data_IF_810534026567
#
_entry.id   IF_810534026567
#
_cell.length_a   1.000
_cell.length_b   1.000
_cell.length_c   1.000
_cell.angle_alpha   90.00
_cell.angle_beta   90.00
_cell.angle_gamma   90.00
#
_symmetry.space_group_name_H-M   'P 1'
#
loop_
_entity.id
_entity.type
_entity.pdbx_description
1 polymer ?
#
# COMPACT_ATOMS: atom_id res chain seq x y z
N UNK A 1 4.59 -26.03 28.13
CA UNK A 1 5.09 -25.24 27.88
C UNK A 1 4.08 -24.32 26.73
N UNK A 2 3.44 -23.34 26.82
CA UNK A 2 2.23 -22.42 26.09
C UNK A 2 3.13 -21.79 24.68
N UNK A 3 2.81 -23.09 23.90
CA UNK A 3 2.88 -21.92 22.61
C UNK A 3 2.40 -20.93 22.13
N UNK A 4 3.19 -19.75 22.50
CA UNK A 4 2.81 -18.57 22.04
C UNK A 4 2.28 -18.49 20.51
N UNK A 5 1.55 -18.43 20.56
CA UNK A 5 0.81 -18.26 19.14
C UNK A 5 1.20 -17.01 18.67
N UNK A 6 2.13 -16.84 17.61
CA UNK A 6 2.85 -15.74 16.80
C UNK A 6 1.68 -15.49 16.27
N UNK A 7 0.43 -13.95 16.69
CA UNK A 7 0.11 -13.30 16.43
C UNK A 7 0.46 -12.87 14.82
N UNK A 8 -0.03 -13.12 13.58
CA UNK A 8 -0.24 -13.09 12.67
C UNK A 8 -0.30 -11.29 12.27
N UNK A 9 0.56 -10.27 11.67
CA UNK A 9 0.48 -9.25 11.63
C UNK A 9 -0.57 -9.02 11.10
N UNK A 10 -1.47 -7.88 11.85
CA UNK A 10 -2.87 -7.42 11.08
C UNK A 10 -2.80 -6.65 9.93
N UNK A 11 -1.61 -6.00 10.21
CA UNK A 11 -1.29 -4.91 8.89
C UNK A 11 -0.34 -5.35 8.47
N UNK A 12 0.03 -4.62 7.24
CA UNK A 12 1.09 -4.95 5.95
C UNK A 12 1.28 -3.85 4.72
N UNK A 13 2.17 -2.96 5.16
CA UNK A 13 2.22 -1.66 4.38
C UNK A 13 3.63 -2.09 3.25
N UNK A 14 3.63 -1.86 2.21
CA UNK A 14 4.92 -1.72 0.98
C UNK A 14 4.66 -0.69 0.05
N UNK A 15 5.50 -0.47 -0.56
CA UNK A 15 5.66 -0.21 -1.82
C UNK A 15 6.23 -0.95 -3.12
N UNK A 16 5.19 -1.34 -3.86
CA UNK A 16 5.13 -1.70 -5.36
C UNK A 16 5.70 -1.24 -6.23
N UNK A 17 6.58 -2.00 -8.13
CA UNK A 17 6.63 -1.35 -8.96
C UNK A 17 5.23 -1.24 -9.85
N UNK A 18 4.83 -0.52 -10.91
CA UNK A 18 3.88 -1.40 -11.84
C UNK A 18 4.02 -2.49 -12.08
N UNK A 19 4.51 -3.16 -12.42
CA UNK A 19 5.14 -4.34 -13.09
C UNK A 19 4.74 -5.53 -11.86
N UNK A 20 4.44 -5.05 -10.82
CA UNK A 20 3.61 -5.70 -9.53
C UNK A 20 5.20 -6.28 -8.46
N UNK A 21 6.54 -5.89 -8.59
CA UNK A 21 7.12 -6.31 -7.77
C UNK A 21 7.46 -5.47 -6.48
N UNK A 22 7.21 -6.17 -5.22
CA UNK A 22 7.36 -5.80 -3.84
C UNK A 22 8.63 -5.10 -3.41
N UNK A 23 8.99 -4.28 -3.32
CA UNK A 23 10.15 -3.16 -2.67
C UNK A 23 10.49 -3.67 -1.23
N UNK A 24 10.99 -5.11 -1.21
CA UNK A 24 10.86 -5.47 0.30
C UNK A 24 11.65 -4.81 1.45
N UNK A 25 12.90 -3.63 1.06
CA UNK A 25 13.33 -2.50 1.44
C UNK A 25 11.83 -1.86 2.63
N UNK A 26 10.89 -1.61 2.13
CA UNK A 26 9.84 -0.80 2.56
C UNK A 26 8.25 -1.57 3.38
N UNK A 27 8.92 -2.55 3.16
CA UNK A 27 7.88 -3.77 4.06
C UNK A 27 8.11 -3.73 4.98
N UNK A 28 6.71 -3.27 5.85
CA UNK A 28 6.30 -3.30 7.71
C UNK A 28 5.10 -4.35 7.53
N UNK A 29 5.23 -4.97 8.24
CA UNK A 29 3.94 -6.14 9.34
C UNK A 29 4.16 -5.81 10.32
N UNK A 30 2.74 -5.39 11.19
CA UNK A 30 2.24 -4.73 12.12
C UNK A 30 0.83 -5.69 12.74
N UNK A 31 0.95 -5.71 14.14
CA UNK A 31 -0.59 -5.83 14.30
C UNK A 31 -1.00 -4.26 14.73
N UNK A 32 -0.36 -3.20 15.06
CA UNK A 32 -0.40 -2.04 15.92
C UNK A 32 -0.78 -1.23 14.60
N UNK A 33 -1.85 -0.54 14.21
CA UNK A 33 -2.31 0.14 13.63
C UNK A 33 -1.77 1.90 13.77
N UNK A 34 -1.60 2.01 14.57
CA UNK A 34 -0.76 3.43 15.20
C UNK A 34 1.13 3.57 14.33
N UNK A 35 1.46 2.50 14.43
CA UNK A 35 2.36 1.80 13.63
C UNK A 35 2.61 1.97 11.94
N UNK A 36 1.05 0.83 12.01
CA UNK A 36 0.91 1.13 10.15
C UNK A 36 0.44 2.42 10.02
N UNK A 37 -0.09 3.30 10.37
CA UNK A 37 -0.26 4.63 9.64
C UNK A 37 1.13 5.21 10.19
N UNK A 38 2.20 5.28 10.70
CA UNK A 38 3.38 5.92 10.90
C UNK A 38 4.00 5.53 9.61
N UNK A 39 4.31 4.14 9.17
CA UNK A 39 4.62 3.49 8.00
C UNK A 39 4.36 4.15 6.57
N UNK A 40 3.08 4.48 6.51
CA UNK A 40 2.36 5.09 5.27
C UNK A 40 2.76 6.92 5.10
N UNK A 41 2.85 7.65 6.26
CA UNK A 41 3.02 8.75 6.37
C UNK A 41 4.62 9.01 6.34
N UNK A 42 5.44 7.91 6.41
CA UNK A 42 6.81 7.52 6.22
C UNK A 42 6.88 7.47 4.61
N UNK A 43 6.56 6.52 4.21
CA UNK A 43 6.25 6.05 2.51
C UNK A 43 5.91 7.31 2.06
N UNK A 44 4.40 8.01 1.91
CA UNK A 44 4.19 8.98 1.43
C UNK A 44 5.02 10.22 1.37
N UNK A 45 5.72 10.50 2.04
CA UNK A 45 6.82 11.55 2.22
C UNK A 45 8.50 11.37 1.71
N UNK A 46 8.69 10.06 1.32
CA UNK A 46 9.89 9.56 1.12
C UNK A 46 10.27 9.97 -0.57
N UNK A 47 11.26 10.80 -0.43
CA UNK A 47 11.49 11.67 -1.98
C UNK A 47 12.26 9.89 -2.61
N UNK A 48 12.59 9.49 -2.24
CA UNK A 48 13.00 8.02 -3.28
C UNK A 48 11.49 7.51 -4.28
N UNK A 49 10.41 7.75 -4.18
CA UNK A 49 9.14 7.46 -4.81
C UNK A 49 9.31 8.15 -5.86
N UNK A 50 9.78 9.86 -5.52
CA UNK A 50 8.78 10.94 -6.57
C UNK A 50 9.87 10.21 -7.94
N UNK A 51 8.48 10.96 -9.06
CA UNK A 51 9.65 10.64 -10.42
C UNK A 51 9.33 9.37 -11.22
N UNK A 52 8.44 7.97 -10.26
CA UNK A 52 8.79 7.01 -10.52
C UNK A 52 7.36 6.08 -10.28
N UNK A 53 7.23 5.44 -11.05
CA UNK A 53 5.95 4.77 -11.49
C UNK A 53 5.57 3.32 -10.39
N UNK A 54 5.93 4.12 -9.05
CA UNK A 54 5.08 3.22 -7.72
C UNK A 54 3.99 2.93 -7.26
N UNK A 55 3.67 2.27 -6.49
CA UNK A 55 2.54 2.29 -5.55
C UNK A 55 2.63 1.77 -4.46
N UNK A 56 2.22 2.30 -3.34
CA UNK A 56 1.93 2.74 -2.11
C UNK A 56 0.68 1.54 -1.36
N UNK A 57 0.92 0.26 -1.13
CA UNK A 57 0.06 -0.70 -0.91
C UNK A 57 -0.45 -0.78 0.52
N UNK A 58 -1.26 -0.60 1.46
CA UNK A 58 -1.65 -1.00 2.71
C UNK A 58 -2.60 -2.03 2.99
N UNK A 59 -2.27 -3.28 3.59
CA UNK A 59 -3.14 -4.41 3.69
C UNK A 59 -3.72 -4.20 5.23
N UNK A 60 -5.33 -4.64 5.64
CA UNK A 60 -5.37 -5.27 6.72
C UNK A 60 -5.98 -6.61 6.71
N UNK A 61 -5.49 -7.89 7.03
CA UNK A 61 -5.63 -9.31 7.20
C UNK A 61 -5.86 -9.67 6.01
N UNK A 62 -5.11 -8.97 4.98
CA UNK A 62 -4.62 -9.75 3.60
C UNK A 62 -5.87 -8.55 2.75
N UNK A 63 -6.90 -7.83 3.25
CA UNK A 63 -7.61 -6.86 2.38
C UNK A 63 -7.24 -5.68 2.39
N UNK A 64 -6.88 -4.73 1.07
CA UNK A 64 -6.57 -3.85 0.92
C UNK A 64 -7.32 -2.49 1.48
N UNK A 65 -6.58 -1.84 2.89
CA UNK A 65 -6.97 -0.87 3.40
C UNK A 65 -6.69 0.33 2.85
N UNK A 66 -5.55 1.00 2.33
CA UNK A 66 -5.16 1.71 1.97
C UNK A 66 -3.73 1.81 0.28
N UNK A 67 -4.06 2.41 -0.22
CA UNK A 67 -2.84 2.70 -1.52
C UNK A 67 -2.75 4.27 -1.60
N UNK A 68 -1.99 4.64 -2.57
CA UNK A 68 -1.39 5.46 -3.13
C UNK A 68 -0.16 5.59 -4.13
N UNK A 69 -0.31 5.79 -5.21
CA UNK A 69 0.20 5.81 -7.10
C UNK A 69 0.75 7.51 -6.48
N UNK A 70 2.46 7.00 -6.84
CA UNK A 70 3.52 8.06 -7.02
C UNK A 70 3.46 8.60 -8.17
N UNK A 71 2.88 9.50 -8.93
CA UNK A 71 3.10 10.44 -10.57
C UNK A 71 4.12 10.40 -10.76
N UNK A 72 4.72 10.11 -11.60
CA UNK A 72 5.94 10.70 -12.38
C UNK A 72 5.57 12.01 -12.84
N UNK A 73 6.64 13.04 -12.59
CA UNK A 73 6.32 13.96 -13.06
C UNK A 73 6.53 14.40 -14.78
N UNK A 74 5.53 14.03 -15.21
CA UNK A 74 5.16 14.09 -16.81
C UNK A 74 4.42 16.04 -17.09
N UNK A 75 5.42 16.09 -17.92
CA UNK A 75 5.13 17.90 -18.48
C UNK A 75 3.88 18.55 -18.29
N UNK A 76 3.61 19.35 -17.02
CA UNK A 76 3.19 20.63 -17.21
C UNK A 76 1.46 20.21 -17.11
N UNK A 77 0.93 18.95 -16.03
CA UNK A 77 -0.47 20.03 -15.35
C UNK A 77 -0.80 20.00 -13.53
N UNK A 78 -0.67 20.65 -12.86
CA UNK A 78 -0.84 20.43 -11.49
C UNK A 78 -2.67 20.02 -11.48
N UNK A 79 -2.99 18.59 -11.43
CA UNK A 79 -3.88 17.98 -10.74
C UNK A 79 -3.85 17.86 -9.66
N UNK A 80 -5.18 18.56 -8.46
CA UNK A 80 -4.48 18.28 -7.36
C UNK A 80 -4.47 16.82 -6.95
N UNK A 81 -4.70 16.22 -5.93
CA UNK A 81 -4.81 14.82 -5.14
C UNK A 81 -6.28 14.89 -4.91
N UNK A 82 -6.41 14.62 -6.14
CA UNK A 82 -7.88 13.66 -6.29
C UNK A 82 -7.98 12.78 -5.36
N UNK A 83 -8.84 12.43 -3.90
CA UNK A 83 -9.47 12.02 -3.09
C UNK A 83 -10.07 10.93 -4.11
N UNK A 84 -10.17 9.76 -4.79
CA UNK A 84 -10.47 9.36 -5.49
C UNK A 84 -11.76 9.08 -5.01
N UNK A 85 -12.40 9.57 -4.35
CA UNK A 85 -13.92 9.49 -4.10
C UNK A 85 -14.75 9.07 -4.90
N UNK A 86 -14.37 8.80 -6.09
CA UNK A 86 -15.19 8.07 -7.73
C UNK A 86 -14.73 7.23 -8.81
N UNK A 87 -13.96 6.20 -7.97
CA UNK A 87 -14.30 4.98 -8.53
C UNK A 87 -14.92 3.81 -7.90
N UNK A 88 -15.68 4.30 -8.18
CA UNK A 88 -16.75 2.89 -8.52
C UNK A 88 -16.36 2.74 -10.02
N UNK A 89 -15.22 1.76 -10.29
CA UNK A 89 -15.10 0.94 -11.37
C UNK A 89 -13.63 0.86 -11.46
N UNK A 90 -12.84 -0.01 -10.56
CA UNK A 90 -12.13 -0.39 -10.80
C UNK A 90 -12.05 -1.87 -10.35
N UNK A 91 -13.25 -2.88 -10.84
CA UNK A 91 -13.62 -4.14 -10.92
C UNK A 91 -12.64 -5.68 -10.55
N UNK A 92 -11.54 -5.21 -10.75
CA UNK A 92 -10.56 -6.44 -11.34
C UNK A 92 -9.54 -6.50 -10.56
N UNK A 93 -10.10 -7.43 -9.03
CA UNK A 93 -9.87 -8.13 -8.00
C UNK A 93 -11.22 -9.15 -7.56
N UNK A 94 -11.50 -10.04 -8.56
CA UNK A 94 -12.29 -11.19 -8.56
C UNK A 94 -11.79 -11.75 -7.21
N UNK A 95 -12.43 -11.75 -6.17
CA UNK A 95 -12.71 -12.71 -5.17
C UNK A 95 -13.26 -14.18 -5.91
N UNK A 96 -13.60 -15.36 -4.97
CA UNK A 96 -12.32 -15.94 -4.75
C UNK A 96 -12.71 -17.65 -5.16
N UNK A 97 -11.83 -18.66 -5.42
CA UNK A 97 -11.78 -19.81 -4.96
C UNK A 97 -10.53 -20.44 -4.97
N UNK A 98 -10.73 -21.19 -3.52
CA UNK A 98 -9.61 -22.45 -3.68
C UNK A 98 -10.85 -23.42 -3.07
N UNK A 99 -11.01 -24.22 -3.66
CA UNK A 99 -12.18 -25.49 -3.14
C UNK A 99 -10.88 -26.67 -2.53
#
# INVERSE_FOLDING_TARGET
MKTSKRRAAAYRVYVRTVDGDILLWTETATADPDVADEAIRDLLTTEYFEGSPFVLIALYRGNLYFTHEYDTPDDGSHVVPQMLSNLGRIDWLRYPSVH
#
